data_IF_391824136710
#
_entry.id   IF_391824136710
#
_cell.length_a   1.000
_cell.length_b   1.000
_cell.length_c   1.000
_cell.angle_alpha   90.00
_cell.angle_beta   90.00
_cell.angle_gamma   90.00
#
_symmetry.space_group_name_H-M   'P 1'
#
loop_
_entity.id
_entity.type
_entity.pdbx_description
1 polymer ?
#
# COMPACT_ATOMS: atom_id res chain seq x y z
N UNK A 1 34.36 -0.47 6.81
CA UNK A 1 33.95 0.09 5.73
C UNK A 1 32.64 -1.00 5.44
N UNK A 2 32.29 -2.00 6.18
CA UNK A 2 31.00 -3.12 6.44
C UNK A 2 29.64 -2.62 6.98
N UNK A 3 29.47 -1.53 7.61
CA UNK A 3 28.52 -1.41 8.38
C UNK A 3 27.58 -0.88 7.52
N UNK A 4 28.20 0.30 7.09
CA UNK A 4 26.65 0.56 6.30
C UNK A 4 26.01 0.00 5.39
N UNK A 5 26.43 -0.83 4.26
CA UNK A 5 26.34 -1.56 3.90
C UNK A 5 25.14 -2.53 4.38
N UNK A 6 25.84 -3.07 5.32
CA UNK A 6 24.67 -4.77 5.85
C UNK A 6 23.74 -3.70 6.74
N UNK A 7 23.63 -2.69 7.54
CA UNK A 7 22.34 -1.71 7.72
C UNK A 7 21.32 -1.96 6.74
N UNK A 8 21.40 -1.40 5.20
CA UNK A 8 21.02 -0.88 3.84
C UNK A 8 20.24 -2.39 3.46
N UNK A 9 21.51 -3.66 3.32
CA UNK A 9 21.05 -4.51 3.21
C UNK A 9 19.80 -5.66 4.52
N UNK A 10 19.77 -5.17 5.21
CA UNK A 10 18.83 -5.40 6.56
C UNK A 10 17.59 -4.87 6.10
N UNK A 11 17.58 -3.42 6.05
CA UNK A 11 16.23 -2.62 5.56
C UNK A 11 15.83 -3.11 4.53
N UNK A 12 15.88 -3.46 3.30
CA UNK A 12 16.02 -3.99 2.49
C UNK A 12 15.17 -5.62 2.72
N UNK A 13 15.87 -6.15 3.30
CA UNK A 13 15.45 -7.42 3.79
C UNK A 13 14.18 -7.07 4.41
N UNK A 14 13.96 -6.36 5.27
CA UNK A 14 12.47 -6.09 5.98
C UNK A 14 11.73 -5.74 5.21
N UNK A 15 11.79 -4.94 4.83
CA UNK A 15 10.76 -3.83 3.06
C UNK A 15 10.51 -5.42 2.28
N UNK A 16 11.28 -6.18 2.01
CA UNK A 16 10.68 -7.68 1.57
C UNK A 16 10.16 -8.26 2.04
N UNK A 17 10.21 -8.80 3.63
CA UNK A 17 9.38 -9.52 4.14
C UNK A 17 7.90 -8.83 4.32
N UNK A 18 8.06 -6.99 4.54
CA UNK A 18 6.88 -6.98 4.66
C UNK A 18 5.58 -6.72 3.33
N UNK A 19 6.59 -7.10 2.16
CA UNK A 19 6.05 -6.64 0.78
C UNK A 19 5.34 -8.53 0.54
N UNK A 20 6.17 -9.65 1.00
CA UNK A 20 5.95 -10.48 0.72
C UNK A 20 4.23 -11.08 1.98
N UNK A 21 4.21 -10.25 3.04
CA UNK A 21 3.14 -10.44 4.03
C UNK A 21 2.20 -9.94 3.18
N UNK A 22 1.78 -8.83 2.76
CA UNK A 22 0.97 -7.72 1.98
C UNK A 22 0.37 -8.16 0.77
N UNK A 23 1.50 -8.97 -0.18
CA UNK A 23 1.02 -9.97 -1.09
C UNK A 23 0.30 -11.10 -0.55
N UNK A 24 0.31 -11.88 0.32
CA UNK A 24 -0.76 -12.78 1.58
C UNK A 24 -1.80 -11.87 2.13
N UNK A 25 -1.66 -11.07 2.13
CA UNK A 25 -3.14 -10.17 2.29
C UNK A 25 -4.00 -9.66 1.09
N UNK A 26 -3.47 -9.64 0.35
CA UNK A 26 -4.24 -9.22 -0.77
C UNK A 26 -4.71 -10.05 -1.34
N UNK A 27 -4.18 -11.59 -1.48
CA UNK A 27 -4.90 -12.90 -2.00
C UNK A 27 -5.83 -13.28 -1.45
N UNK A 28 -5.72 -13.10 0.57
CA UNK A 28 -7.24 -12.91 1.02
C UNK A 28 -8.52 -12.46 0.92
N UNK A 29 -8.20 -11.00 0.52
CA UNK A 29 -8.89 -10.50 0.36
C UNK A 29 -9.59 -10.48 -0.92
N UNK A 30 -8.99 -10.53 -2.22
CA UNK A 30 -9.02 -11.60 -3.18
C UNK A 30 -10.12 -12.80 -3.21
N UNK A 31 -9.71 -13.81 -2.81
CA UNK A 31 -10.12 -14.82 -2.27
C UNK A 31 -11.47 -14.42 -1.41
N UNK A 32 -11.55 -13.74 -0.55
CA UNK A 32 -12.71 -13.69 0.37
C UNK A 32 -13.51 -13.01 -0.41
N UNK A 33 -13.54 -11.89 -1.29
CA UNK A 33 -14.52 -11.18 -2.65
C UNK A 33 -15.25 -11.93 -3.55
N UNK A 34 -14.16 -13.11 -3.89
CA UNK A 34 -15.04 -13.76 -4.97
C UNK A 34 -15.47 -15.27 -4.15
N UNK A 35 -15.42 -15.52 -2.43
CA UNK A 35 -15.89 -16.15 -2.01
C UNK A 35 -17.83 -15.95 -1.82
N UNK A 36 -17.64 -14.43 -1.41
CA UNK A 36 -18.48 -13.77 -1.34
C UNK A 36 -19.57 -13.22 -2.72
N UNK A 37 -19.09 -13.22 -3.42
CA UNK A 37 -19.32 -13.10 -4.73
C UNK A 37 -20.67 -14.53 -4.94
N UNK A 38 -20.05 -15.14 -4.94
CA UNK A 38 -20.44 -16.71 -5.39
C UNK A 38 -21.68 -17.45 -4.49
N UNK A 39 -21.59 -16.97 -2.51
CA UNK A 39 -21.92 -17.32 -1.94
C UNK A 39 -23.29 -16.68 -1.34
N UNK A 40 -22.85 -15.37 -1.54
CA UNK A 40 -23.99 -14.23 -0.58
C UNK A 40 -23.80 -14.36 1.12
N UNK A 41 -22.36 -14.91 1.44
CA UNK A 41 -22.39 -14.84 2.97
C UNK A 41 -21.13 -13.66 3.49
N UNK A 42 -22.25 -13.07 4.45
CA UNK A 42 -21.13 -11.87 5.10
C UNK A 42 -20.04 -12.09 5.66
N UNK A 43 -19.94 -13.32 6.24
CA UNK A 43 -18.64 -13.71 6.50
C UNK A 43 -17.73 -13.53 6.01
N UNK A 44 -17.62 -13.30 4.61
CA UNK A 44 -16.66 -13.48 3.98
C UNK A 44 -16.68 -12.20 3.46
N UNK A 45 -17.38 -11.12 3.92
CA UNK A 45 -17.65 -9.44 3.52
C UNK A 45 -16.65 -9.23 4.96
N UNK A 46 -17.03 -9.81 5.94
CA UNK A 46 -16.14 -9.33 6.96
C UNK A 46 -14.78 -9.56 7.01
N UNK A 47 -14.54 -10.71 6.56
CA UNK A 47 -13.29 -10.92 6.39
C UNK A 47 -12.24 -10.33 5.47
N UNK A 48 -12.83 -10.20 4.14
CA UNK A 48 -12.14 -9.05 3.30
C UNK A 48 -11.88 -7.20 4.29
N UNK A 49 -12.89 -7.42 4.96
CA UNK A 49 -12.82 -5.93 5.20
C UNK A 49 -11.51 -5.99 6.22
N UNK A 50 -11.50 -6.70 7.52
CA UNK A 50 -10.55 -6.78 8.29
C UNK A 50 -9.48 -7.62 7.45
N UNK A 51 -9.21 -7.72 5.78
CA UNK A 51 -7.92 -8.40 5.49
C UNK A 51 -7.53 -6.90 4.60
N UNK A 52 -8.35 -6.28 4.00
CA UNK A 52 -8.17 -4.74 3.93
C UNK A 52 -7.74 -3.90 4.70
N UNK A 53 -8.36 -3.70 6.17
CA UNK A 53 -7.74 -2.97 7.69
C UNK A 53 -5.70 -3.78 7.31
N UNK A 54 -5.41 -5.37 7.35
CA UNK A 54 -4.26 -5.59 7.40
C UNK A 54 -3.96 -5.02 6.15
N UNK A 55 -4.23 -4.80 5.27
CA UNK A 55 -3.43 -4.30 4.23
C UNK A 55 -2.63 -2.78 4.09
N UNK A 56 -3.47 -2.04 4.88
CA UNK A 56 -3.28 -0.73 5.29
C UNK A 56 -2.58 -0.13 6.50
N UNK A 57 -2.45 -1.19 7.21
CA UNK A 57 -1.26 -1.18 8.51
C UNK A 57 0.02 -2.21 8.25
N UNK A 58 -0.45 -2.79 7.23
CA UNK A 58 1.34 -3.51 6.97
C UNK A 58 1.81 -1.93 5.69
N UNK A 59 0.84 -1.89 4.52
CA UNK A 59 1.39 -0.07 3.93
C UNK A 59 1.93 0.82 5.03
N UNK A 60 1.63 1.20 6.22
CA UNK A 60 2.01 2.13 7.13
C UNK A 60 3.62 1.45 7.92
N UNK A 61 3.25 0.10 8.07
CA UNK A 61 5.19 -0.34 8.77
C UNK A 61 6.07 -0.12 7.61
N UNK A 62 5.92 -0.93 6.15
CA UNK A 62 6.82 -0.03 5.29
C UNK A 62 7.28 1.12 5.48
N UNK A 63 6.21 2.08 5.40
CA UNK A 63 6.34 3.66 4.88
C UNK A 63 6.96 3.65 6.21
N UNK A 64 7.06 3.39 7.46
CA UNK A 64 7.85 3.84 8.38
C UNK A 64 9.34 3.31 8.94
N UNK A 65 9.56 2.24 8.14
CA UNK A 65 10.99 1.88 7.86
C UNK A 65 11.84 2.55 6.83
N UNK A 66 10.76 3.63 5.67
CA UNK A 66 11.65 4.13 4.88
C UNK A 66 11.46 5.17 5.65
N UNK A 67 10.99 6.01 6.01
CA UNK A 67 10.77 6.91 6.61
C UNK A 67 11.99 7.40 7.97
N UNK A 68 11.94 6.48 8.64
CA UNK A 68 13.24 6.26 9.92
C UNK A 68 14.39 6.10 9.11
N UNK A 69 14.72 5.52 8.34
CA UNK A 69 15.61 4.91 8.03
C UNK A 69 16.20 5.72 6.81
N UNK A 70 15.57 6.42 5.85
CA UNK A 70 15.86 7.38 4.41
C UNK A 70 15.75 9.02 4.95
N UNK A 71 14.25 9.27 5.89
CA UNK A 71 14.54 10.68 6.19
C UNK A 71 14.70 11.12 7.20
N UNK A 72 15.43 9.73 8.38
CA UNK A 72 15.74 10.04 9.46
C UNK A 72 14.36 10.60 10.34
N UNK A 73 13.67 10.59 9.91
CA UNK A 73 12.29 10.96 10.98
C UNK A 73 11.11 10.17 10.86
N UNK A 74 10.28 10.04 11.20
CA UNK A 74 8.47 9.40 11.28
C UNK A 74 7.82 10.60 11.98
N UNK A 75 6.81 10.98 11.29
CA UNK A 75 5.44 12.01 12.71
C UNK A 75 4.96 10.83 13.28
N UNK A 76 4.63 12.11 14.04
CA UNK A 76 4.16 12.10 15.77
C UNK A 76 2.58 12.93 15.36
N UNK A 77 2.12 12.51 16.92
CA UNK A 77 0.91 13.16 17.35
C UNK A 77 -0.61 12.03 16.70
N UNK A 78 -1.48 12.74 16.87
CA UNK A 78 -2.90 12.61 16.63
C UNK A 78 -2.97 11.93 15.52
N UNK A 79 -2.67 12.97 14.25
CA UNK A 79 -2.71 12.56 12.84
C UNK A 79 -1.40 11.91 11.98
N UNK A 80 -0.59 11.05 12.91
CA UNK A 80 0.76 10.52 12.25
C UNK A 80 0.78 9.92 11.25
N UNK A 81 -0.28 9.06 11.37
CA UNK A 81 -1.21 7.88 10.13
C UNK A 81 -0.57 8.98 8.52
N UNK A 82 -1.50 10.13 8.51
CA UNK A 82 -1.56 11.10 7.12
C UNK A 82 -0.94 10.98 7.14
N UNK A 83 0.30 11.90 8.15
CA UNK A 83 1.18 12.72 7.37
C UNK A 83 2.27 11.80 6.80
N UNK A 84 2.20 10.44 7.71
CA UNK A 84 3.26 9.45 7.11
C UNK A 84 3.10 9.31 5.54
N UNK A 85 1.81 9.42 5.18
CA UNK A 85 1.07 8.95 3.91
C UNK A 85 1.65 10.40 2.89
N UNK A 86 1.23 11.41 3.19
CA UNK A 86 1.86 12.25 2.83
C UNK A 86 3.35 13.07 2.60
N UNK A 87 3.92 12.26 3.69
CA UNK A 87 5.85 12.34 3.54
C UNK A 87 6.08 11.22 2.23
N UNK A 88 5.53 10.33 2.03
CA UNK A 88 5.81 8.86 1.14
C UNK A 88 5.21 9.71 0.06
N UNK A 89 4.78 9.93 -0.31
CA UNK A 89 4.06 10.29 -1.50
C UNK A 89 4.54 11.43 -2.29
N UNK A 90 5.39 12.33 -1.63
CA UNK A 90 6.60 13.51 -1.75
C UNK A 90 7.91 12.85 -1.95
N UNK A 91 8.41 13.64 -3.05
CA UNK A 91 9.72 13.34 -3.71
C UNK A 91 10.33 14.43 -3.01
N UNK A 92 11.73 13.66 -2.04
CA UNK A 92 12.95 14.40 -1.46
C UNK A 92 13.88 13.92 -2.39
N UNK A 93 13.88 15.53 -3.08
CA UNK A 93 15.02 15.64 -3.91
C UNK A 93 16.71 15.15 -3.70
N UNK A 94 16.62 14.38 -4.30
CA UNK A 94 18.40 13.97 -3.63
C UNK A 94 18.59 12.66 -2.56
N UNK A 95 17.64 12.92 -2.35
CA UNK A 95 17.58 11.33 -1.15
C UNK A 95 16.62 10.45 -1.58
N UNK A 96 15.35 10.46 -1.91
CA UNK A 96 14.07 9.28 -2.21
C UNK A 96 13.47 10.15 -3.49
N UNK A 97 13.03 9.14 -4.40
CA UNK A 97 11.84 9.68 -4.99
C UNK A 97 10.52 9.57 -4.03
N UNK A 98 9.03 9.73 -4.87
CA UNK A 98 7.93 9.53 -4.63
C UNK A 98 7.87 7.64 -4.34
N UNK A 99 7.30 7.48 -3.05
CA UNK A 99 7.39 6.06 -2.94
C UNK A 99 5.58 6.10 -3.20
N UNK A 100 5.02 5.12 -4.50
CA UNK A 100 3.92 4.97 -4.82
C UNK A 100 3.71 3.70 -4.76
N UNK A 101 2.30 2.95 -4.08
CA UNK A 101 2.26 1.64 -4.01
C UNK A 101 1.70 1.28 -5.23
N UNK A 102 2.51 0.25 -6.39
CA UNK A 102 1.88 0.19 -7.44
C UNK A 102 1.52 -1.24 -7.18
N UNK A 103 -0.09 -1.48 -7.54
CA UNK A 103 -0.95 -2.35 -7.64
C UNK A 103 -0.47 -2.71 -9.35
N UNK A 104 -0.19 -3.99 -8.84
CA UNK A 104 0.26 -5.11 -10.08
C UNK A 104 -0.74 -5.81 -10.80
N UNK A 105 -1.79 -4.83 -12.17
CA UNK A 105 -3.09 -5.17 -12.25
C UNK A 105 -4.17 -6.05 -11.85
N UNK A 106 -3.77 -6.51 -11.26
CA UNK A 106 -5.12 -7.15 -10.39
C UNK A 106 -6.79 -7.01 -10.94
N UNK A 107 -6.45 -5.98 -10.89
CA UNK A 107 -8.05 -4.78 -10.96
C UNK A 107 -8.45 -4.61 -12.29
N UNK A 108 -7.76 -5.21 -13.48
CA UNK A 108 -7.77 -5.05 -15.34
C UNK A 108 -8.63 -6.11 -15.36
N UNK A 109 -8.64 -7.68 -14.73
CA UNK A 109 -9.35 -8.76 -15.68
C UNK A 109 -9.97 -9.55 -14.88
N UNK A 110 -10.79 -9.14 -13.72
CA UNK A 110 -12.14 -9.32 -12.98
C UNK A 110 -13.02 -8.26 -12.87
N UNK A 111 -14.14 -8.54 -14.22
CA UNK A 111 -15.39 -7.44 -14.33
C UNK A 111 -15.67 -6.99 -13.13
N UNK A 112 -15.25 -6.06 -12.51
CA UNK A 112 -15.67 -5.04 -11.46
C UNK A 112 -16.11 -3.52 -12.32
N UNK A 113 -16.74 -3.29 -13.08
CA UNK A 113 -17.11 -2.45 -13.95
C UNK A 113 -18.18 -1.93 -13.30
N UNK A 114 -18.87 -1.99 -12.09
CA UNK A 114 -19.90 -1.91 -11.82
C UNK A 114 -19.86 -0.76 -10.30
N UNK A 115 -18.60 -0.46 -9.50
CA UNK A 115 -18.63 0.28 -8.92
C UNK A 115 -18.20 1.73 -8.98
N UNK A 116 -17.68 2.20 -9.89
CA UNK A 116 -16.92 3.63 -10.49
C UNK A 116 -17.90 4.29 -11.42
N UNK A 117 -18.70 3.66 -12.11
CA UNK A 117 -19.69 4.29 -13.06
C UNK A 117 -21.21 5.43 -12.47
N UNK A 118 -21.21 5.59 -11.48
CA UNK A 118 -21.94 6.39 -10.64
C UNK A 118 -21.58 7.73 -10.09
N UNK A 119 -20.54 8.18 -10.14
CA UNK A 119 -19.85 9.54 -9.69
C UNK A 119 -19.08 10.12 -10.93
N UNK A 120 -19.75 11.29 -11.34
CA UNK A 120 -19.68 12.43 -12.11
C UNK A 120 -18.12 12.85 -11.27
N UNK A 121 -17.38 13.20 -11.63
CA UNK A 121 -15.81 14.17 -11.49
C UNK A 121 -15.34 13.85 -12.57
N UNK A 122 -14.19 14.77 -13.13
CA UNK A 122 -13.90 15.13 -13.92
C UNK A 122 -13.10 14.46 -14.54
N UNK A 123 -12.58 14.24 -15.59
CA UNK A 123 -11.01 13.85 -16.87
C UNK A 123 -9.96 14.86 -15.89
N UNK A 124 -8.76 14.43 -15.93
CA UNK A 124 -7.47 14.96 -15.97
C UNK A 124 -6.58 14.35 -16.46
N UNK A 125 -5.97 15.05 -17.89
CA UNK A 125 -5.15 14.51 -18.64
C UNK A 125 -3.91 15.34 -18.27
N UNK A 126 -3.13 14.42 -18.14
CA UNK A 126 -1.43 14.46 -17.54
C UNK A 126 -0.77 14.36 -19.04
N UNK A 127 -0.07 15.43 -19.82
CA UNK A 127 0.79 15.66 -20.85
C UNK A 127 2.02 15.32 -20.88
N UNK A 128 3.00 14.72 -20.76
CA UNK A 128 4.61 14.77 -20.58
C UNK A 128 4.98 15.12 -22.29
N UNK A 129 6.11 16.65 -21.57
CA UNK A 129 6.52 16.89 -22.83
C UNK A 129 8.34 16.71 -21.94
#
# INVERSE_FOLDING_TARGET
MNSENDKWRRLAKRIEAELTELEKVTGRIRDGWERFRQTGDDFYTDSTALNMHGFYSGTERVFQLIARAVDGSVPQGANWHRMLLDQMICEVPGVRPAVRIRLSNCWRTTGVSVMLSGMSIPTILIRTK
#
